data_IF_557931117134
#
_entry.id   IF_557931117134
#
_cell.length_a   1.000
_cell.length_b   1.000
_cell.length_c   1.000
_cell.angle_alpha   90.00
_cell.angle_beta   90.00
_cell.angle_gamma   90.00
#
_symmetry.space_group_name_H-M   'P 1'
#
loop_
_entity.id
_entity.type
_entity.pdbx_description
1 polymer ?
#
# COMPACT_ATOMS: atom_id res chain seq x y z
N UNK A 1 13.03 -9.84 -7.16
CA UNK A 1 11.59 -10.30 -7.37
C UNK A 1 11.31 -8.71 -6.96
N UNK A 2 10.49 -7.76 -7.68
CA UNK A 2 10.09 -6.57 -7.58
C UNK A 2 8.54 -6.83 -7.27
N UNK A 3 8.23 -7.67 -6.88
CA UNK A 3 6.76 -8.20 -6.39
C UNK A 3 6.71 -9.22 -6.19
N UNK A 4 6.71 -9.43 -4.36
CA UNK A 4 6.12 -10.74 -4.19
C UNK A 4 4.65 -11.52 -4.34
N UNK A 5 5.11 -11.89 -5.05
CA UNK A 5 3.35 -12.41 -6.29
C UNK A 5 2.84 -13.81 -5.17
N UNK A 6 4.15 -14.72 -5.38
CA UNK A 6 4.32 -16.06 -5.13
C UNK A 6 3.29 -16.01 -3.43
N UNK A 7 4.54 -15.12 -2.33
CA UNK A 7 4.10 -14.86 -1.06
C UNK A 7 2.19 -14.35 -0.94
N UNK A 8 2.17 -12.98 -1.33
CA UNK A 8 0.58 -12.81 -1.66
C UNK A 8 -0.17 -13.53 -2.10
N UNK A 9 -0.05 -14.37 -3.34
CA UNK A 9 -0.86 -15.26 -3.79
C UNK A 9 -1.30 -16.44 -2.77
N UNK A 10 -0.23 -16.96 -2.18
CA UNK A 10 -0.36 -17.99 -0.76
C UNK A 10 -1.14 -17.13 0.03
N UNK A 11 -1.19 -15.94 0.88
CA UNK A 11 -1.79 -15.52 1.83
C UNK A 11 -3.05 -15.45 1.38
N UNK A 12 -3.11 -14.82 0.28
CA UNK A 12 -4.78 -14.64 -0.47
C UNK A 12 -5.37 -15.94 -0.59
N UNK A 13 -5.26 -17.22 -1.00
CA UNK A 13 -5.62 -18.45 -1.11
C UNK A 13 -6.14 -18.70 0.65
N UNK A 14 -5.07 -18.72 1.32
CA UNK A 14 -5.20 -18.86 2.31
C UNK A 14 -6.74 -18.41 2.96
N UNK A 15 -6.70 -17.34 3.01
CA UNK A 15 -7.35 -15.84 3.91
C UNK A 15 -8.05 -15.08 2.60
N UNK A 16 -9.04 -15.54 1.89
CA UNK A 16 -9.58 -14.60 1.25
C UNK A 16 -10.09 -13.20 1.18
N UNK A 17 -10.59 -13.24 2.79
CA UNK A 17 -10.67 -11.89 3.26
C UNK A 17 -9.77 -10.83 2.89
N UNK A 18 -8.46 -10.65 3.14
CA UNK A 18 -7.38 -10.61 2.99
C UNK A 18 -7.40 -9.56 1.87
N UNK A 19 -8.10 -9.90 0.60
CA UNK A 19 -8.32 -8.96 -0.54
C UNK A 19 -8.49 -7.59 -0.36
N UNK A 20 -10.04 -7.84 0.15
CA UNK A 20 -10.49 -6.57 0.59
C UNK A 20 -10.09 -5.83 1.29
N UNK A 21 -9.31 -6.25 2.81
CA UNK A 21 -8.26 -5.55 3.62
C UNK A 21 -7.04 -4.86 2.93
N UNK A 22 -6.37 -5.47 2.15
CA UNK A 22 -5.46 -5.31 0.96
C UNK A 22 -5.74 -3.96 0.18
N UNK A 23 -6.98 -4.49 -0.56
CA UNK A 23 -7.78 -2.97 -1.18
C UNK A 23 -8.01 -2.04 -0.12
N UNK A 24 -8.42 -2.02 0.82
CA UNK A 24 -8.69 -0.92 1.39
C UNK A 24 -7.30 -0.20 2.11
N UNK A 25 -6.36 -0.88 2.83
CA UNK A 25 -5.05 -0.39 2.88
C UNK A 25 -5.00 0.53 1.88
N UNK A 26 -4.36 -0.17 0.37
CA UNK A 26 -3.87 0.19 -0.59
C UNK A 26 -4.77 2.06 -0.40
N UNK A 27 -6.07 1.50 -0.74
CA UNK A 27 -6.76 2.83 -0.95
C UNK A 27 -6.63 3.71 -0.05
N UNK A 28 -6.34 3.60 1.36
CA UNK A 28 -6.29 4.43 2.09
C UNK A 28 -5.08 5.52 2.46
N UNK A 29 -4.01 5.05 1.35
CA UNK A 29 -2.72 5.85 1.56
C UNK A 29 -3.06 7.60 1.10
N UNK A 30 -2.69 8.21 1.96
CA UNK A 30 -2.68 9.44 2.00
C UNK A 30 -1.74 10.08 1.04
N UNK A 31 -1.96 11.05 0.41
CA UNK A 31 -1.36 12.06 -1.19
C UNK A 31 0.26 12.46 -0.06
N UNK A 32 -0.12 12.50 0.77
CA UNK A 32 1.27 13.20 1.80
C UNK A 32 1.98 11.93 2.26
N UNK A 33 1.41 10.66 1.99
CA UNK A 33 2.63 9.50 2.52
C UNK A 33 3.02 9.14 0.94
N UNK A 34 2.32 8.94 -0.29
CA UNK A 34 2.92 8.98 -1.36
C UNK A 34 3.65 9.94 -1.78
N UNK A 35 3.81 11.22 -2.01
CA UNK A 35 4.35 12.26 -1.96
C UNK A 35 6.07 12.23 -1.48
N UNK A 36 5.77 12.06 0.39
CA UNK A 36 7.12 11.98 1.15
C UNK A 36 7.88 10.57 0.54
N UNK A 37 7.16 9.45 0.24
CA UNK A 37 7.70 8.37 -0.11
C UNK A 37 8.56 8.46 -1.40
N UNK A 38 8.37 9.22 -1.96
CA UNK A 38 9.01 9.68 -3.56
C UNK A 38 10.32 10.52 -3.39
N UNK A 39 10.73 10.63 -5.09
CA UNK A 39 11.63 11.41 -5.25
C UNK A 39 11.05 12.83 -5.43
N UNK A 40 11.97 13.67 -5.49
CA UNK A 40 11.65 15.18 -6.15
C UNK A 40 11.89 15.37 -7.26
N UNK A 41 11.67 15.49 -8.53
CA UNK A 41 11.84 15.91 -9.45
C UNK A 41 12.43 17.44 -10.11
N UNK A 42 12.86 18.17 -10.37
CA UNK A 42 12.63 19.65 -10.78
C UNK A 42 11.24 19.98 -11.12
N UNK A 43 11.10 21.23 -10.75
CA UNK A 43 9.86 21.98 -11.44
C UNK A 43 8.87 21.47 -10.50
N UNK A 44 8.39 20.86 -9.32
CA UNK A 44 7.80 20.59 -8.77
C UNK A 44 6.89 19.27 -8.77
N UNK A 45 7.71 18.41 -9.73
CA UNK A 45 6.96 16.90 -10.00
C UNK A 45 7.87 15.73 -8.69
N UNK A 46 6.88 14.98 -8.46
CA UNK A 46 7.28 14.05 -7.25
C UNK A 46 6.88 12.72 -8.32
N UNK A 47 7.80 11.82 -8.33
CA UNK A 47 8.08 10.91 -8.52
C UNK A 47 8.25 9.41 -7.62
N UNK A 48 7.56 8.30 -7.81
CA UNK A 48 7.30 7.69 -6.56
C UNK A 48 7.84 5.95 -7.61
N UNK A 49 8.68 5.03 -7.19
CA UNK A 49 9.39 4.43 -8.13
C UNK A 49 8.71 3.07 -7.24
N UNK A 50 8.95 1.83 -7.99
CA UNK A 50 8.17 0.48 -7.06
C UNK A 50 8.42 0.44 -5.64
N UNK A 51 10.24 0.48 -5.90
CA UNK A 51 10.79 -0.06 -4.61
C UNK A 51 10.89 1.28 -3.77
N UNK A 52 10.33 2.36 -4.21
CA UNK A 52 9.94 3.75 -3.19
C UNK A 52 8.27 3.54 -2.17
N UNK A 53 7.58 3.06 -3.43
CA UNK A 53 6.65 2.41 -2.88
C UNK A 53 6.02 1.83 -1.87
N UNK A 54 7.02 0.40 -2.11
CA UNK A 54 7.32 -0.63 -1.39
C UNK A 54 7.81 -0.06 0.48
N UNK A 55 8.47 1.05 0.71
CA UNK A 55 8.71 2.11 1.93
C UNK A 55 7.47 2.65 2.65
N UNK A 56 6.55 3.03 1.62
CA UNK A 56 5.57 3.95 2.19
C UNK A 56 4.91 3.35 2.93
N UNK A 57 4.60 4.32 4.43
CA UNK A 57 3.97 3.58 5.29
C UNK A 57 2.30 3.79 5.13
N UNK A 58 1.50 3.04 5.58
CA UNK A 58 0.15 2.76 5.22
C UNK A 58 -0.51 2.68 7.14
N UNK A 59 -1.20 3.60 7.20
CA UNK A 59 -2.32 3.68 8.27
C UNK A 59 -3.30 2.76 8.32
N UNK A 60 -3.01 1.81 9.28
CA UNK A 60 -4.06 0.83 9.18
C UNK A 60 -5.10 1.21 10.72
N UNK A 61 -4.85 2.00 11.31
CA UNK A 61 -5.74 2.33 12.27
C UNK A 61 -7.30 2.93 11.46
N UNK A 62 -7.45 3.42 10.48
CA UNK A 62 -8.74 3.50 10.05
C UNK A 62 -9.31 2.24 9.06
N UNK A 63 -8.79 1.39 9.06
CA UNK A 63 -8.92 -0.44 8.54
C UNK A 63 -9.54 -1.05 9.79
N UNK A 64 -9.42 -1.16 11.24
CA UNK A 64 -9.77 -1.95 12.31
C UNK A 64 -11.20 -1.78 12.64
N UNK A 65 -11.99 -0.33 12.44
CA UNK A 65 -12.82 0.01 12.58
C UNK A 65 -14.17 -0.39 11.97
N UNK A 66 -13.19 -0.62 10.51
CA UNK A 66 -14.34 -0.52 8.62
C UNK A 66 -14.46 -2.81 9.14
N UNK A 67 -13.91 -3.23 9.59
CA UNK A 67 -13.29 -4.91 9.98
C UNK A 67 -14.32 -5.54 11.01
N UNK A 68 -15.06 -5.00 11.94
CA UNK A 68 -15.69 -5.15 12.87
C UNK A 68 -17.18 -5.59 12.56
N UNK A 69 -17.30 -5.25 11.15
CA UNK A 69 -18.87 -5.11 10.52
C UNK A 69 -18.86 -6.33 9.16
#
# INVERSE_FOLDING_TARGET
>A
MLYAKHTLNKALSHQPSLKKDVWLALKNISDEALISGGRVYGGGLHKLEPKELGNVVVDLSSIGDKLLH
#
